data_IF_688121020871
#
_entry.id   IF_688121020871
#
_cell.length_a   1.000
_cell.length_b   1.000
_cell.length_c   1.000
_cell.angle_alpha   90.00
_cell.angle_beta   90.00
_cell.angle_gamma   90.00
#
_symmetry.space_group_name_H-M   'P 1'
#
loop_
_entity.id
_entity.type
_entity.pdbx_description
1 polymer ?
#
# COMPACT_ATOMS: atom_id res chain seq x y z
N UNK A 1 -21.82 3.96 12.91
CA UNK A 1 -20.57 2.82 12.78
C UNK A 1 -21.30 1.65 13.72
N UNK A 2 -21.57 0.49 13.18
CA UNK A 2 -22.64 -0.25 14.07
C UNK A 2 -21.80 -1.16 14.44
N UNK A 3 -22.31 -1.54 15.57
CA UNK A 3 -21.42 -2.90 16.36
C UNK A 3 -21.10 -3.86 15.35
N UNK A 4 -21.57 -4.31 14.40
CA UNK A 4 -21.72 -5.09 13.66
C UNK A 4 -20.44 -5.29 12.52
N UNK A 5 -20.21 -3.57 12.03
CA UNK A 5 -19.02 -2.89 11.28
C UNK A 5 -18.08 -3.67 11.72
N UNK A 6 -17.77 -3.25 13.17
CA UNK A 6 -16.49 -3.41 14.48
C UNK A 6 -16.32 -4.66 14.27
N UNK A 7 -17.38 -5.82 14.60
CA UNK A 7 -17.02 -6.90 14.73
C UNK A 7 -16.36 -7.40 13.30
N UNK A 8 -17.03 -6.94 11.92
CA UNK A 8 -16.80 -7.38 10.78
C UNK A 8 -15.05 -7.21 10.80
N UNK A 9 -15.15 -6.12 11.02
CA UNK A 9 -13.26 -5.70 10.71
C UNK A 9 -12.36 -6.18 11.45
N UNK A 10 -12.66 -6.38 12.86
CA UNK A 10 -11.80 -7.37 13.76
C UNK A 10 -11.33 -8.53 13.16
N UNK A 11 -12.88 -9.42 12.94
CA UNK A 11 -12.36 -10.33 12.06
C UNK A 11 -11.12 -10.27 10.70
N UNK A 12 -11.88 -9.58 9.87
CA UNK A 12 -11.26 -9.42 8.80
C UNK A 12 -9.76 -8.92 8.49
N UNK A 13 -9.20 -7.86 9.52
CA UNK A 13 -8.28 -7.28 9.71
C UNK A 13 -6.77 -8.12 9.61
N UNK A 14 -6.99 -9.33 10.51
CA UNK A 14 -5.72 -10.16 10.41
C UNK A 14 -5.30 -10.50 9.10
N UNK A 15 -6.27 -11.09 8.30
CA UNK A 15 -6.15 -12.04 6.78
C UNK A 15 -6.13 -10.37 5.66
N UNK A 16 -6.43 -9.35 6.06
CA UNK A 16 -5.79 -8.29 5.44
C UNK A 16 -4.28 -7.94 5.46
N UNK A 17 -4.22 -7.70 7.01
CA UNK A 17 -2.70 -7.38 6.90
C UNK A 17 -1.91 -8.94 6.50
N UNK A 18 -2.25 -10.02 6.65
CA UNK A 18 -1.42 -10.99 6.53
C UNK A 18 -1.03 -11.18 4.87
N UNK A 19 -1.73 -10.46 4.05
CA UNK A 19 -2.96 -10.18 2.82
C UNK A 19 -1.27 -9.11 1.86
N UNK A 20 -1.76 -7.99 3.04
CA UNK A 20 -0.90 -7.03 2.09
C UNK A 20 0.57 -7.17 2.58
N UNK A 21 1.20 -7.44 3.85
CA UNK A 21 2.19 -8.01 4.40
C UNK A 21 3.54 -9.28 3.17
N UNK A 22 2.21 -9.49 2.15
CA UNK A 22 2.51 -10.87 1.83
C UNK A 22 3.17 -9.94 0.24
N UNK A 23 2.12 -9.23 0.16
CA UNK A 23 2.43 -8.53 -1.59
C UNK A 23 3.31 -7.92 -1.22
N UNK A 24 3.74 -7.00 -0.12
CA UNK A 24 4.84 -5.91 0.26
C UNK A 24 6.05 -6.86 0.26
N UNK A 25 6.42 -7.72 0.74
CA UNK A 25 7.53 -8.28 0.78
C UNK A 25 7.73 -9.41 -0.22
N UNK A 26 6.75 -9.41 -1.39
CA UNK A 26 7.35 -9.82 -2.81
C UNK A 26 7.61 -8.91 -3.65
N UNK A 27 7.49 -7.94 -3.67
CA UNK A 27 7.61 -6.58 -3.96
C UNK A 27 8.27 -5.44 -3.46
N UNK A 28 8.80 -5.58 -2.05
CA UNK A 28 9.48 -4.47 -1.69
C UNK A 28 10.36 -5.42 -0.48
N UNK A 29 11.02 -6.32 -0.54
CA UNK A 29 11.96 -6.92 0.30
C UNK A 29 12.34 -6.01 1.08
N UNK A 30 12.13 -6.43 2.36
CA UNK A 30 13.33 -5.33 3.33
C UNK A 30 14.84 -5.54 3.64
N UNK A 31 15.11 -4.36 3.91
CA UNK A 31 16.74 -4.58 3.91
C UNK A 31 17.02 -4.38 2.56
N UNK A 32 16.45 -3.68 1.29
CA UNK A 32 17.51 -3.15 -0.20
C UNK A 32 18.48 -2.46 0.43
N UNK A 33 19.55 -3.78 -0.47
CA UNK A 33 20.77 -2.59 -0.61
C UNK A 33 21.72 -1.49 -0.97
N UNK A 34 20.28 -0.99 -1.30
CA UNK A 34 20.15 0.23 -1.46
C UNK A 34 18.91 1.19 -1.81
N UNK A 35 17.87 1.38 -0.61
CA UNK A 35 16.97 1.67 -0.61
C UNK A 35 17.14 3.40 -1.28
N UNK A 36 16.36 3.35 -2.83
CA UNK A 36 16.05 4.65 -3.35
C UNK A 36 14.79 5.08 -3.52
N UNK A 37 14.21 6.22 -3.29
CA UNK A 37 12.87 6.14 -3.48
C UNK A 37 12.25 5.97 -4.69
N UNK A 38 12.78 5.88 -5.89
CA UNK A 38 12.88 5.37 -6.66
C UNK A 38 12.70 4.00 -7.82
N UNK A 39 13.12 3.30 -6.31
CA UNK A 39 12.79 1.83 -6.29
C UNK A 39 11.85 1.31 -5.41
N UNK A 40 11.41 2.43 -4.72
CA UNK A 40 10.26 1.91 -3.83
C UNK A 40 8.70 2.47 -4.92
N UNK A 41 9.00 3.60 -5.76
CA UNK A 41 7.86 4.03 -6.44
C UNK A 41 7.85 2.90 -7.37
N UNK A 42 8.49 2.16 -8.20
CA UNK A 42 8.44 1.22 -9.19
C UNK A 42 7.82 -0.07 -8.73
N UNK A 43 8.26 -0.23 -7.86
CA UNK A 43 7.73 -1.58 -6.81
C UNK A 43 5.82 -1.34 -6.52
N UNK A 44 6.01 0.04 -6.39
CA UNK A 44 4.40 0.46 -5.85
C UNK A 44 3.53 0.05 -7.17
N UNK A 45 4.39 0.53 -8.15
CA UNK A 45 3.23 0.82 -9.61
C UNK A 45 3.41 -0.25 -9.83
N UNK A 46 4.46 -1.35 -10.22
CA UNK A 46 3.74 -2.33 -10.14
C UNK A 46 2.94 -3.10 -9.56
N UNK A 47 2.76 -3.04 -8.16
CA UNK A 47 1.82 -3.74 -7.63
C UNK A 47 0.09 -2.87 -7.63
N UNK A 48 0.25 -1.43 -7.92
CA UNK A 48 -0.75 -1.14 -8.76
C UNK A 48 -1.54 -1.71 -9.79
N UNK A 49 -0.44 -2.15 -10.96
CA UNK A 49 -1.00 -2.62 -12.05
C UNK A 49 -1.12 -4.35 -11.66
N UNK A 50 -0.54 -5.10 -11.15
CA UNK A 50 -0.70 -6.23 -11.21
C UNK A 50 -1.74 -6.94 -10.02
N UNK A 51 -2.34 -6.05 -8.88
CA UNK A 51 -2.59 -6.57 -7.89
C UNK A 51 -4.44 -5.25 -7.99
N UNK A 52 -5.07 -5.37 -8.37
CA UNK A 52 -6.41 -4.84 -8.68
C UNK A 52 -7.21 -4.30 -7.25
N UNK A 53 -6.74 -4.21 -5.68
CA UNK A 53 -7.67 -4.37 -5.07
C UNK A 53 -7.47 -2.89 -3.86
N UNK A 54 -5.93 -2.37 -4.52
CA UNK A 54 -5.61 -1.12 -4.43
C UNK A 54 -6.47 0.61 -5.21
N UNK A 55 -7.03 0.79 -4.30
CA UNK A 55 -7.28 2.33 -5.18
C UNK A 55 -6.35 3.43 -4.87
N UNK A 56 -5.55 3.77 -4.56
CA UNK A 56 -4.43 4.45 -4.51
C UNK A 56 -3.01 3.82 -3.89
N UNK A 57 -2.27 4.01 -3.71
CA UNK A 57 -0.71 3.63 -2.68
C UNK A 57 0.24 4.60 -3.04
N UNK A 58 0.78 5.23 -1.53
CA UNK A 58 1.25 6.96 -1.56
C UNK A 58 2.51 6.09 -0.58
N UNK A 59 3.54 6.93 -0.48
CA UNK A 59 4.21 6.71 0.20
C UNK A 59 4.93 8.08 1.27
N UNK A 60 5.42 7.40 2.77
CA UNK A 60 4.99 8.85 3.57
C UNK A 60 6.46 9.14 3.93
N UNK A 61 7.03 10.10 4.23
CA UNK A 61 8.61 10.18 5.12
C UNK A 61 8.09 9.81 6.71
N UNK A 62 9.52 10.24 7.41
CA UNK A 62 9.60 9.59 8.76
C UNK A 62 8.94 10.89 9.25
N UNK A 63 7.99 11.95 8.99
CA UNK A 63 7.29 12.44 9.51
C UNK A 63 5.83 12.63 9.34
N UNK A 64 5.47 11.38 8.41
CA UNK A 64 4.25 11.11 7.97
C UNK A 64 3.58 11.93 7.09
N UNK A 65 4.48 13.35 6.04
CA UNK A 65 4.16 13.73 5.07
C UNK A 65 4.30 12.82 4.19
N UNK A 66 3.01 12.76 3.12
CA UNK A 66 3.64 12.47 1.87
C UNK A 66 4.43 13.43 1.34
N UNK A 67 5.33 12.39 0.38
CA UNK A 67 6.43 12.71 -0.19
C UNK A 67 5.92 13.27 -1.96
N UNK A 68 5.07 12.35 -2.59
CA UNK A 68 4.85 12.45 -3.59
C UNK A 68 3.56 12.19 -4.40
N UNK A 69 2.72 12.08 -5.09
CA UNK A 69 1.77 11.68 -5.45
C UNK A 69 1.21 10.36 -5.29
N UNK A 70 0.12 10.08 -5.23
CA UNK A 70 -0.49 8.68 -5.25
C UNK A 70 -0.29 7.99 -6.22
N UNK A 71 -0.16 6.76 -6.58
CA UNK A 71 -0.11 5.98 -7.35
C UNK A 71 -1.57 5.30 -7.13
N UNK A 72 -2.31 5.32 -8.66
CA UNK A 72 -3.44 5.15 -8.65
C UNK A 72 -4.00 5.01 -10.34
N UNK A 73 -5.02 3.92 -10.60
CA UNK A 73 -5.25 3.67 -11.95
C UNK A 73 -6.60 4.29 -11.93
N UNK A 74 -6.97 4.96 -10.74
CA UNK A 74 -8.15 5.68 -11.06
C UNK A 74 -7.84 7.24 -11.09
N UNK A 75 -8.01 8.10 -12.23
CA UNK A 75 -7.51 9.26 -11.95
C UNK A 75 -8.48 10.59 -10.56
N UNK A 76 -9.47 9.80 -10.30
CA UNK A 76 -10.06 10.36 -8.90
C UNK A 76 -8.72 10.41 -7.83
N UNK A 77 -7.68 9.81 -7.86
CA UNK A 77 -6.65 9.70 -6.32
C UNK A 77 -5.15 9.91 -7.43
N UNK A 78 -5.14 11.12 -8.23
CA UNK A 78 -3.45 11.62 -8.39
C UNK A 78 -4.03 13.05 -7.78
N UNK A 79 -3.49 12.94 -6.34
CA UNK A 79 -3.30 13.85 -6.11
C UNK A 79 -2.07 13.72 -5.49
#
# INVERSE_FOLDING_TARGET
MYIKDIQRFEDNRYRARAYMSYILTRNLPNKLPDIHLETIKTALDKIAHEVVVFDALYILDISGMQIENAISLNKAHEI
#
